data_IF_378869544142
#
_entry.id   IF_378869544142
#
_cell.length_a   1.000
_cell.length_b   1.000
_cell.length_c   1.000
_cell.angle_alpha   90.00
_cell.angle_beta   90.00
_cell.angle_gamma   90.00
#
_symmetry.space_group_name_H-M   'P 1'
#
loop_
_entity.id
_entity.type
_entity.pdbx_description
1 polymer ?
#
# COMPACT_ATOMS: atom_id res chain seq x y z
N UNK A 1 -0.26 4.34 -35.35
CA UNK A 1 0.97 4.54 -35.41
C UNK A 1 1.77 3.38 -36.51
N UNK A 2 2.02 3.71 -37.34
CA UNK A 2 3.29 2.69 -38.18
C UNK A 2 4.20 2.38 -37.07
N UNK A 3 4.89 0.77 -37.82
CA UNK A 3 5.76 0.57 -36.75
C UNK A 3 7.29 1.44 -36.69
N UNK A 4 7.25 1.73 -37.76
CA UNK A 4 8.51 2.91 -38.45
C UNK A 4 8.51 4.31 -36.49
N UNK A 5 6.71 4.93 -37.01
CA UNK A 5 7.15 5.58 -35.81
C UNK A 5 7.03 5.13 -34.24
N UNK A 6 6.89 4.07 -34.45
CA UNK A 6 6.76 3.54 -32.28
C UNK A 6 8.74 3.05 -32.38
N UNK A 7 9.08 2.48 -33.41
CA UNK A 7 10.69 2.22 -33.55
C UNK A 7 11.51 4.20 -33.59
N UNK A 8 10.87 4.80 -34.23
CA UNK A 8 11.70 6.03 -33.96
C UNK A 8 11.69 6.91 -32.58
N UNK A 9 10.24 6.64 -31.71
CA UNK A 9 10.13 7.18 -30.62
C UNK A 9 10.70 5.92 -29.54
N UNK A 10 10.96 4.93 -29.82
CA UNK A 10 11.62 3.80 -29.00
C UNK A 10 13.04 4.45 -28.77
N UNK A 11 13.32 4.62 -29.83
CA UNK A 11 14.90 5.34 -30.11
C UNK A 11 15.24 6.78 -29.26
N UNK A 12 14.20 7.45 -29.95
CA UNK A 12 13.96 9.17 -29.16
C UNK A 12 14.19 9.13 -27.59
N UNK A 13 13.40 7.99 -27.46
CA UNK A 13 13.48 7.79 -25.64
C UNK A 13 14.34 6.73 -24.96
N UNK A 14 15.24 5.97 -25.62
CA UNK A 14 16.61 5.26 -25.37
C UNK A 14 17.44 6.90 -25.31
N UNK A 15 17.54 7.55 -26.47
CA UNK A 15 18.53 8.54 -26.58
C UNK A 15 18.41 9.82 -25.89
N UNK A 16 16.86 10.07 -25.23
CA UNK A 16 16.51 10.84 -24.38
C UNK A 16 16.81 10.57 -22.39
N UNK A 17 16.84 9.19 -22.47
CA UNK A 17 17.12 8.59 -21.17
C UNK A 17 18.35 8.56 -21.17
N UNK A 18 19.92 8.33 -21.83
CA UNK A 18 21.01 8.28 -22.22
C UNK A 18 21.61 9.82 -21.61
N UNK A 19 20.87 10.88 -22.53
CA UNK A 19 21.49 11.99 -22.66
C UNK A 19 20.51 13.32 -21.52
N UNK A 20 19.94 12.68 -21.31
CA UNK A 20 18.46 13.04 -20.00
C UNK A 20 19.58 12.90 -18.26
N UNK A 21 20.82 11.43 -18.60
CA UNK A 21 20.83 11.47 -17.16
C UNK A 21 21.37 12.37 -16.23
N UNK A 22 22.37 12.60 -17.15
CA UNK A 22 23.20 13.89 -16.05
C UNK A 22 22.53 15.02 -15.95
N UNK A 23 22.14 15.60 -16.95
CA UNK A 23 20.85 17.00 -16.77
C UNK A 23 19.50 17.00 -15.86
N UNK A 24 19.33 15.39 -15.44
CA UNK A 24 18.25 15.17 -14.62
C UNK A 24 18.63 14.87 -13.37
N UNK A 25 19.75 14.78 -13.36
CA UNK A 25 20.50 15.01 -11.63
C UNK A 25 20.67 15.87 -11.43
N UNK A 26 21.42 16.86 -11.82
CA UNK A 26 20.92 18.53 -11.55
C UNK A 26 19.71 19.40 -11.29
N UNK A 27 19.11 18.65 -12.20
CA UNK A 27 17.91 19.41 -11.96
C UNK A 27 16.66 18.70 -11.16
N UNK A 28 16.81 17.32 -10.81
CA UNK A 28 16.18 16.77 -9.58
C UNK A 28 16.44 17.18 -8.57
N UNK A 29 18.23 16.97 -8.29
CA UNK A 29 18.75 17.57 -7.07
C UNK A 29 18.36 19.17 -6.68
N UNK A 30 18.14 20.07 -7.76
CA UNK A 30 17.45 21.30 -7.25
C UNK A 30 15.98 21.35 -6.95
N UNK A 31 15.83 20.27 -7.23
CA UNK A 31 13.35 20.46 -7.30
C UNK A 31 13.59 19.55 -5.66
N UNK A 32 14.78 18.49 -5.51
CA UNK A 32 14.17 17.80 -3.93
C UNK A 32 14.96 18.61 -2.66
N UNK A 33 15.81 20.00 -3.00
CA UNK A 33 16.35 21.29 -2.60
C UNK A 33 15.64 22.01 -2.57
N UNK A 34 14.82 22.14 -3.58
CA UNK A 34 14.08 23.43 -3.63
C UNK A 34 12.61 23.08 -2.86
N UNK A 35 12.01 22.00 -2.65
CA UNK A 35 10.75 22.09 -2.17
C UNK A 35 9.64 21.47 -3.12
N UNK A 36 10.16 21.03 -4.56
CA UNK A 36 9.42 21.15 -5.72
C UNK A 36 9.27 22.35 -6.33
N UNK A 37 9.93 23.28 -6.33
CA UNK A 37 9.84 24.36 -7.12
C UNK A 37 10.73 24.34 -8.25
N UNK A 38 10.05 24.51 -9.46
CA UNK A 38 10.98 23.90 -10.89
C UNK A 38 11.29 25.48 -11.77
N UNK A 39 12.42 25.62 -12.28
CA UNK A 39 12.61 27.65 -12.79
C UNK A 39 11.69 27.52 -13.47
N UNK A 40 11.46 28.29 -14.03
CA UNK A 40 10.60 29.06 -15.09
C UNK A 40 10.76 28.89 -16.35
N UNK A 41 11.97 28.67 -17.06
CA UNK A 41 12.44 27.80 -18.69
C UNK A 41 12.03 26.40 -18.88
N UNK A 42 11.82 25.78 -18.04
CA UNK A 42 11.11 24.75 -18.62
C UNK A 42 10.14 24.88 -19.53
N UNK A 43 9.95 24.54 -21.12
CA UNK A 43 9.63 24.42 -22.35
C UNK A 43 8.74 23.11 -22.78
N UNK A 44 7.47 23.30 -22.69
CA UNK A 44 6.54 22.18 -23.21
C UNK A 44 7.54 21.07 -23.89
N UNK A 45 8.56 21.27 -24.69
CA UNK A 45 9.70 19.76 -25.20
C UNK A 45 10.33 19.54 -24.53
N UNK A 46 10.81 19.95 -23.26
CA UNK A 46 11.68 19.49 -21.77
C UNK A 46 10.89 18.34 -21.27
N UNK A 47 9.71 18.98 -21.17
CA UNK A 47 8.28 18.58 -20.30
C UNK A 47 8.25 16.78 -21.18
N UNK A 48 8.30 17.17 -22.68
CA UNK A 48 7.81 16.16 -22.90
C UNK A 48 8.59 15.01 -23.02
N UNK A 49 10.24 15.43 -23.62
CA UNK A 49 11.26 14.46 -22.90
C UNK A 49 11.54 13.52 -21.93
N UNK A 50 10.91 14.54 -20.87
CA UNK A 50 10.49 14.21 -19.71
C UNK A 50 9.65 12.70 -19.27
N UNK A 51 8.74 12.95 -19.69
CA UNK A 51 7.45 12.37 -19.98
C UNK A 51 7.93 10.63 -20.83
N UNK A 52 9.05 10.72 -21.61
CA UNK A 52 8.88 9.67 -22.98
C UNK A 52 10.10 9.18 -21.87
N UNK A 53 11.15 9.68 -21.22
CA UNK A 53 12.10 9.00 -20.60
C UNK A 53 11.19 8.56 -19.51
N UNK A 54 10.66 8.78 -18.29
CA UNK A 54 9.36 8.03 -17.69
C UNK A 54 9.10 7.07 -17.99
N UNK A 55 8.03 7.09 -19.26
CA UNK A 55 7.82 5.87 -19.77
C UNK A 55 8.95 4.75 -19.80
N UNK A 56 9.96 5.00 -20.19
CA UNK A 56 10.78 3.85 -20.73
C UNK A 56 11.35 3.33 -19.44
N UNK A 57 11.53 4.19 -18.42
CA UNK A 57 12.15 3.76 -17.35
C UNK A 57 11.27 3.43 -16.52
N UNK A 58 9.94 3.04 -16.46
CA UNK A 58 9.28 1.86 -16.45
C UNK A 58 9.46 0.86 -16.72
N UNK A 59 9.11 0.82 -18.17
CA UNK A 59 9.60 -1.11 -18.81
C UNK A 59 10.87 -1.09 -18.58
N UNK A 60 11.39 -0.33 -18.22
CA UNK A 60 13.39 -1.19 -18.14
C UNK A 60 12.88 -1.84 -16.56
N UNK A 61 12.13 -0.81 -15.52
CA UNK A 61 11.90 -1.19 -14.48
C UNK A 61 11.07 -3.13 -14.45
N UNK A 62 10.28 -3.10 -15.06
CA UNK A 62 9.41 -3.88 -15.62
C UNK A 62 10.37 -5.48 -16.44
N UNK A 63 11.06 -5.01 -16.84
CA UNK A 63 12.58 -5.73 -17.45
C UNK A 63 13.30 -6.74 -16.13
N UNK A 64 13.96 -5.70 -15.42
CA UNK A 64 14.60 -5.85 -14.46
C UNK A 64 13.58 -6.80 -13.12
N UNK A 65 12.41 -6.46 -13.16
CA UNK A 65 11.87 -7.56 -12.33
C UNK A 65 11.66 -8.37 -12.97
N UNK A 66 11.13 -9.16 -14.50
CA UNK A 66 10.98 -10.10 -15.05
C UNK A 66 12.57 -10.62 -14.70
N UNK A 67 13.54 -10.39 -14.95
CA UNK A 67 15.04 -10.57 -14.44
C UNK A 67 14.96 -11.29 -12.93
N UNK A 68 14.97 -10.51 -12.36
CA UNK A 68 14.87 -10.87 -11.04
C UNK A 68 14.30 -12.03 -10.47
N UNK A 69 12.75 -12.08 -11.12
CA UNK A 69 11.86 -12.99 -10.90
C UNK A 69 12.48 -14.36 -11.11
N UNK A 70 13.27 -14.57 -12.50
CA UNK A 70 14.07 -15.61 -13.55
C UNK A 70 15.25 -15.79 -12.23
N UNK A 71 15.88 -14.92 -11.76
CA UNK A 71 17.01 -15.30 -11.00
C UNK A 71 16.43 -16.00 -9.28
N UNK A 72 15.46 -15.32 -9.19
CA UNK A 72 14.97 -15.76 -7.81
C UNK A 72 14.52 -17.33 -8.11
N UNK A 73 13.62 -17.71 -9.27
CA UNK A 73 13.08 -19.13 -9.29
C UNK A 73 14.39 -20.17 -9.57
N UNK A 74 15.57 -19.63 -10.13
CA UNK A 74 16.59 -20.45 -10.36
C UNK A 74 17.27 -20.80 -9.13
N UNK A 75 17.46 -20.00 -8.29
CA UNK A 75 17.96 -20.08 -6.68
C UNK A 75 17.02 -20.96 -5.52
N UNK A 76 15.90 -20.25 -6.07
CA UNK A 76 14.66 -21.60 -5.54
C UNK A 76 14.73 -22.90 -5.84
N UNK A 77 15.11 -22.96 -7.08
CA UNK A 77 14.95 -24.37 -7.53
C UNK A 77 16.63 -24.66 -6.76
N UNK A 78 17.55 -24.02 -6.87
CA UNK A 78 18.98 -25.16 -6.29
C UNK A 78 18.79 -25.11 -4.82
N UNK A 79 18.32 -24.32 -4.20
CA UNK A 79 17.86 -24.57 -2.45
C UNK A 79 16.86 -25.48 -2.29
N UNK A 80 15.63 -26.19 -3.33
CA UNK A 80 14.93 -26.90 -3.26
C UNK A 80 15.29 -28.09 -2.94
N UNK A 81 16.36 -28.44 -4.13
CA UNK A 81 17.34 -29.27 -4.39
C UNK A 81 18.19 -30.12 -3.05
N UNK A 82 18.53 -28.81 -2.94
CA UNK A 82 19.18 -29.18 -1.23
C UNK A 82 18.59 -29.44 0.02
N UNK A 83 17.36 -29.12 -0.37
CA UNK A 83 16.62 -29.33 0.89
C UNK A 83 15.88 -31.16 0.46
N UNK A 84 15.53 -31.47 -0.58
CA UNK A 84 15.78 -32.91 -0.74
C UNK A 84 16.58 -33.65 -0.45
N UNK A 85 17.61 -33.21 -0.77
CA UNK A 85 19.12 -34.08 -0.46
C UNK A 85 19.13 -33.98 0.70
N UNK A 86 18.87 -32.99 2.08
CA UNK A 86 18.79 -33.28 3.25
C UNK A 86 17.73 -34.07 3.58
N UNK A 87 16.77 -34.21 3.40
CA UNK A 87 15.85 -34.63 3.51
C UNK A 87 15.82 -35.94 3.69
N UNK A 88 16.35 -36.36 2.47
CA UNK A 88 16.90 -37.49 1.83
C UNK A 88 18.04 -38.61 3.29
N UNK A 89 18.99 -37.51 3.10
CA UNK A 89 19.79 -38.16 4.56
C UNK A 89 19.01 -37.90 5.79
N UNK A 90 18.59 -36.71 6.45
CA UNK A 90 17.62 -37.20 7.37
C UNK A 90 16.73 -38.26 7.26
N UNK A 91 16.20 -38.67 6.67
CA UNK A 91 15.34 -40.59 6.36
C UNK A 91 17.01 -41.58 6.63
N UNK A 92 17.86 -41.72 5.99
CA UNK A 92 18.46 -42.25 6.22
C UNK A 92 19.63 -42.24 7.91
N UNK A 93 19.60 -41.32 8.48
CA UNK A 93 19.86 -41.27 9.62
C UNK A 93 18.91 -41.51 10.85
N UNK A 94 17.57 -41.46 10.52
CA UNK A 94 16.44 -41.53 11.27
C UNK A 94 15.92 -43.13 11.24
N UNK A 95 16.06 -43.44 9.79
CA UNK A 95 16.35 -44.74 9.82
C UNK A 95 16.79 -45.52 10.45
N UNK A 96 18.43 -45.57 10.77
CA UNK A 96 19.41 -45.98 10.92
C UNK A 96 19.52 -45.58 12.61
N UNK A 97 19.21 -44.74 13.21
CA UNK A 97 18.47 -44.53 14.79
C UNK A 97 17.63 -45.64 15.24
N UNK A 98 17.06 -45.66 14.69
CA UNK A 98 15.60 -46.00 15.03
C UNK A 98 16.04 -47.85 15.08
N UNK A 99 16.05 -48.65 13.79
CA UNK A 99 16.49 -49.75 13.72
C UNK A 99 17.25 -50.36 13.92
N UNK A 100 18.70 -49.58 13.47
CA UNK A 100 19.85 -50.36 13.17
C UNK A 100 20.31 -50.12 14.74
N UNK A 101 20.45 -48.69 15.21
CA UNK A 101 21.15 -48.34 16.31
C UNK A 101 20.01 -48.47 18.06
N UNK A 102 18.87 -49.15 17.47
CA UNK A 102 17.94 -49.17 18.33
C UNK A 102 17.04 -47.99 19.38
N UNK A 103 17.51 -46.96 18.92
CA UNK A 103 16.81 -45.72 18.96
C UNK A 103 18.29 -45.08 20.18
N UNK A 104 19.25 -45.56 20.17
CA UNK A 104 20.23 -45.05 21.49
C UNK A 104 21.20 -44.02 20.83
N UNK A 105 21.01 -42.97 21.25
CA UNK A 105 21.96 -42.02 21.07
C UNK A 105 23.30 -41.92 20.47
N UNK A 106 23.36 -41.34 19.08
CA UNK A 106 24.59 -41.25 18.13
C UNK A 106 25.55 -40.02 18.66
N UNK A 107 26.70 -39.82 18.91
CA UNK A 107 27.20 -38.85 19.15
C UNK A 107 28.35 -39.05 18.23
N UNK A 108 28.75 -37.75 17.60
CA UNK A 108 29.61 -37.54 16.42
C UNK A 108 30.43 -36.62 16.68
N UNK A 109 31.32 -35.79 16.15
CA UNK A 109 32.07 -35.17 15.93
C UNK A 109 31.14 -33.65 15.51
N UNK A 110 30.48 -33.90 14.00
CA UNK A 110 29.26 -33.04 13.67
C UNK A 110 28.41 -32.72 14.42
N UNK A 111 27.91 -33.89 15.19
CA UNK A 111 26.69 -33.52 16.10
C UNK A 111 26.25 -34.72 16.56
N UNK A 112 25.17 -34.31 17.00
CA UNK A 112 24.26 -35.60 17.92
C UNK A 112 22.86 -35.91 16.87
N UNK A 113 22.45 -37.46 17.01
CA UNK A 113 21.06 -37.82 16.80
C UNK A 113 20.70 -38.99 17.57
N UNK A 114 19.71 -38.66 17.97
CA UNK A 114 18.61 -39.23 18.78
C UNK A 114 16.96 -39.31 18.96
N UNK A 115 16.65 -39.86 19.35
CA UNK A 115 15.21 -40.14 19.75
C UNK A 115 14.80 -39.32 20.97
N UNK A 116 13.84 -37.72 20.18
CA UNK A 116 13.34 -37.22 21.30
C UNK A 116 11.85 -37.01 21.50
N UNK A 117 11.43 -37.74 22.53
CA UNK A 117 9.59 -37.69 22.95
C UNK A 117 9.53 -36.01 23.32
N UNK A 118 8.85 -36.13 21.94
CA UNK A 118 8.05 -34.43 22.79
C UNK A 118 6.78 -34.52 23.04
N UNK A 119 6.41 -33.80 23.88
CA UNK A 119 4.91 -33.98 24.48
C UNK A 119 4.04 -33.68 23.83
N UNK A 120 2.62 -34.20 24.47
CA UNK A 120 1.11 -34.36 23.74
C UNK A 120 1.01 -32.57 23.65
N UNK A 121 0.77 -32.47 22.51
CA UNK A 121 0.19 -30.64 21.94
C UNK A 121 -1.60 -31.08 21.98
N UNK A 122 -2.59 -30.23 22.07
CA UNK A 122 -3.75 -30.20 21.85
C UNK A 122 -3.82 -29.17 20.46
N UNK A 123 -4.51 -29.10 19.33
CA UNK A 123 -4.65 -28.21 18.16
C UNK A 123 -5.70 -27.81 17.91
N UNK A 124 -6.32 -26.82 18.12
CA UNK A 124 -7.49 -26.09 17.99
C UNK A 124 -8.13 -26.58 16.15
N UNK A 125 -9.06 -27.33 16.01
CA UNK A 125 -9.10 -27.95 15.18
C UNK A 125 -10.39 -26.44 14.27
N UNK A 126 -11.58 -26.84 15.33
CA UNK A 126 -12.55 -25.48 14.40
C UNK A 126 -12.41 -24.31 15.62
N UNK A 127 -12.51 -23.15 14.84
CA UNK A 127 -12.37 -22.15 16.11
C UNK A 127 -13.72 -21.56 16.54
N UNK A 128 -14.67 -21.93 15.65
CA UNK A 128 -16.20 -21.95 16.04
C UNK A 128 -16.93 -22.68 17.31
N UNK A 129 -16.34 -23.56 17.35
CA UNK A 129 -16.36 -25.02 18.34
C UNK A 129 -16.16 -24.70 19.42
N UNK A 130 -15.16 -24.54 19.66
CA UNK A 130 -14.25 -23.53 20.57
C UNK A 130 -14.45 -22.63 20.66
N UNK A 131 -14.93 -21.38 20.82
CA UNK A 131 -15.50 -20.09 20.70
C UNK A 131 -16.96 -20.59 21.72
N UNK A 132 -17.74 -21.18 21.11
CA UNK A 132 -19.09 -21.58 21.70
C UNK A 132 -18.70 -22.35 23.22
N UNK A 133 -17.68 -23.49 23.37
CA UNK A 133 -17.41 -24.19 23.79
C UNK A 133 -16.43 -23.18 25.77
N UNK A 134 -15.88 -22.56 25.33
CA UNK A 134 -15.66 -21.40 26.05
C UNK A 134 -16.58 -20.25 26.66
N UNK A 135 -17.49 -20.07 25.41
CA UNK A 135 -19.00 -19.23 26.16
C UNK A 135 -19.43 -19.56 26.79
N UNK A 136 -19.99 -20.79 26.64
CA UNK A 136 -20.81 -21.80 27.61
C UNK A 136 -20.11 -21.82 28.69
N UNK A 137 -18.84 -21.97 29.11
CA UNK A 137 -17.94 -22.02 30.31
C UNK A 137 -17.59 -20.62 30.90
N UNK A 138 -18.10 -19.36 30.13
CA UNK A 138 -17.70 -17.74 30.34
C UNK A 138 -16.32 -17.81 30.96
N UNK A 139 -15.48 -18.02 30.02
CA UNK A 139 -14.22 -17.86 29.84
C UNK A 139 -13.73 -17.66 28.63
N UNK A 140 -14.59 -17.16 27.84
CA UNK A 140 -14.56 -16.86 26.09
C UNK A 140 -13.34 -15.81 26.16
N UNK A 141 -13.63 -14.30 27.28
CA UNK A 141 -12.64 -13.21 27.35
C UNK A 141 -11.39 -13.64 27.66
N UNK A 142 -11.08 -14.49 28.39
CA UNK A 142 -9.53 -15.05 29.24
C UNK A 142 -8.53 -15.44 27.63
N UNK A 143 -9.66 -15.94 26.64
CA UNK A 143 -8.69 -16.77 25.36
C UNK A 143 -8.85 -15.72 24.47
N UNK A 144 -9.77 -14.45 24.25
CA UNK A 144 -9.86 -13.28 23.22
C UNK A 144 -8.97 -12.17 23.78
N UNK A 145 -8.16 -11.94 22.44
CA UNK A 145 -7.67 -10.31 22.69
C UNK A 145 -8.46 -9.34 22.38
N UNK A 146 -8.08 -8.24 23.04
CA UNK A 146 -9.24 -6.83 22.88
C UNK A 146 -9.17 -6.65 20.84
N UNK A 147 -10.79 -6.64 20.72
CA UNK A 147 -10.61 -6.70 19.19
C UNK A 147 -9.68 -5.11 19.09
N UNK A 148 -9.29 -5.17 17.82
CA UNK A 148 -8.58 -3.71 17.22
C UNK A 148 -10.03 -2.75 17.15
N UNK A 149 -9.75 -1.83 17.58
CA UNK A 149 -10.19 -1.09 16.91
C UNK A 149 -10.64 -0.42 15.67
N UNK A 150 -11.43 -0.40 14.43
CA UNK A 150 -11.36 0.04 13.11
C UNK A 150 -11.47 1.18 13.25
N UNK A 151 -10.35 1.77 13.11
CA UNK A 151 -10.13 3.26 12.48
C UNK A 151 -11.13 4.25 11.58
N UNK A 152 -10.52 2.96 10.87
CA UNK A 152 -11.13 3.52 9.07
C UNK A 152 -12.86 3.81 9.49
N UNK A 153 -13.51 2.92 10.06
CA UNK A 153 -15.49 3.08 10.87
C UNK A 153 -15.21 4.28 11.68
N UNK A 154 -13.99 4.29 12.46
CA UNK A 154 -14.16 5.56 13.67
C UNK A 154 -14.05 6.74 13.08
N UNK A 155 -13.17 7.10 12.13
CA UNK A 155 -12.57 8.48 11.39
C UNK A 155 -13.79 8.84 10.31
N UNK A 156 -14.75 7.90 9.49
CA UNK A 156 -15.57 8.02 8.89
C UNK A 156 -17.34 8.74 9.53
N UNK A 157 -17.28 8.05 11.04
CA UNK A 157 -18.30 8.31 11.56
C UNK A 157 -18.00 10.09 12.13
N UNK A 158 -17.16 10.46 12.67
CA UNK A 158 -17.00 12.25 12.77
C UNK A 158 -16.88 12.78 11.41
N UNK A 159 -16.25 12.31 10.29
CA UNK A 159 -16.32 12.66 8.97
C UNK A 159 -17.99 12.97 8.62
N UNK A 160 -18.75 12.19 8.87
CA UNK A 160 -19.85 11.87 8.26
C UNK A 160 -21.02 12.90 9.13
N UNK A 161 -20.66 13.05 10.48
CA UNK A 161 -20.96 13.99 11.62
C UNK A 161 -20.93 15.03 11.17
N UNK A 162 -19.98 15.40 10.36
CA UNK A 162 -19.38 16.44 9.93
C UNK A 162 -20.64 17.28 8.96
N UNK A 163 -20.07 15.90 7.62
CA UNK A 163 -21.01 16.80 6.27
C UNK A 163 -22.67 16.25 6.85
N UNK A 164 -23.12 16.30 7.69
CA UNK A 164 -24.50 16.30 8.04
C UNK A 164 -24.68 17.49 8.85
N UNK A 165 -23.95 18.02 9.48
CA UNK A 165 -23.91 19.54 10.01
C UNK A 165 -23.52 20.38 8.97
N UNK A 166 -22.64 19.99 7.81
CA UNK A 166 -22.35 20.93 6.68
C UNK A 166 -23.66 21.56 5.50
N UNK A 167 -24.17 19.96 5.39
CA UNK A 167 -25.18 19.83 4.93
C UNK A 167 -26.97 20.69 5.14
N UNK A 168 -26.89 20.66 6.84
CA UNK A 168 -28.00 20.90 7.29
C UNK A 168 -27.88 22.85 6.92
N UNK A 169 -26.76 23.20 7.55
CA UNK A 169 -26.13 24.38 7.03
C UNK A 169 -26.54 25.25 5.70
N UNK A 170 -26.04 24.27 4.79
CA UNK A 170 -25.84 24.79 3.51
C UNK A 170 -27.28 25.02 2.73
N UNK A 171 -28.16 23.58 3.61
CA UNK A 171 -29.66 24.25 3.02
C UNK A 171 -30.20 25.04 4.09
N UNK A 172 -30.16 25.78 4.98
CA UNK A 172 -30.68 27.09 5.25
C UNK A 172 -30.39 28.17 4.78
N UNK A 173 -28.61 27.98 4.35
CA UNK A 173 -28.12 29.42 3.97
C UNK A 173 -28.61 29.75 2.07
N UNK A 174 -28.64 28.48 1.69
CA UNK A 174 -29.62 28.24 -0.21
C UNK A 174 -31.23 28.88 -0.03
N UNK A 175 -31.94 28.33 1.25
CA UNK A 175 -33.28 28.65 1.46
C UNK A 175 -33.50 30.11 1.68
N UNK A 176 -32.67 30.43 2.73
CA UNK A 176 -32.49 32.03 3.30
C UNK A 176 -31.89 33.17 1.33
N UNK A 177 -30.97 32.86 1.03
CA UNK A 177 -30.68 33.75 -0.74
C UNK A 177 -31.94 33.24 -1.49
N UNK A 178 -32.37 31.94 -1.74
CA UNK A 178 -33.54 32.09 -2.72
C UNK A 178 -35.02 32.87 -1.76
N UNK A 179 -34.91 33.21 -0.77
CA UNK A 179 -36.04 33.49 -0.26
C UNK A 179 -35.68 35.31 -0.53
N UNK A 180 -34.48 35.86 -0.35
CA UNK A 180 -34.23 37.17 -1.03
C UNK A 180 -33.81 37.69 -2.16
N UNK A 181 -33.88 36.61 -2.75
CA UNK A 181 -33.62 36.74 -4.34
C UNK A 181 -34.66 37.33 -5.22
N UNK A 182 -34.80 38.00 -5.67
CA UNK A 182 -36.32 38.08 -6.73
C UNK A 182 -36.50 37.41 -7.79
N UNK A 183 -35.71 36.31 -8.13
CA UNK A 183 -35.70 35.38 -9.37
C UNK A 183 -35.51 33.81 -8.76
N UNK A 184 -36.02 33.93 -7.48
CA UNK A 184 -36.15 32.58 -6.54
C UNK A 184 -35.42 31.64 -6.75
N UNK A 185 -34.21 31.54 -7.77
CA UNK A 185 -33.44 30.28 -8.09
C UNK A 185 -31.95 30.50 -7.74
N UNK A 186 -31.30 29.65 -7.21
CA UNK A 186 -29.89 29.89 -6.91
C UNK A 186 -29.49 28.34 -7.94
N UNK A 187 -28.15 28.82 -8.71
CA UNK A 187 -27.41 28.28 -9.45
C UNK A 187 -26.60 26.86 -8.74
N UNK A 188 -26.49 25.92 -9.33
CA UNK A 188 -25.54 24.98 -8.88
C UNK A 188 -24.19 25.13 -8.00
N UNK A 189 -23.62 26.49 -9.30
CA UNK A 189 -22.54 27.07 -8.66
C UNK A 189 -22.32 27.81 -7.43
N UNK A 190 -23.22 28.61 -7.12
CA UNK A 190 -23.54 29.02 -5.85
C UNK A 190 -23.79 27.87 -4.83
N UNK A 191 -24.37 27.05 -4.94
CA UNK A 191 -24.93 26.35 -3.81
C UNK A 191 -23.34 25.74 -3.23
N UNK A 192 -22.29 25.37 -4.61
CA UNK A 192 -21.25 24.60 -4.11
C UNK A 192 -19.96 25.90 -3.50
N UNK A 193 -20.02 27.07 -4.08
CA UNK A 193 -19.39 28.10 -3.31
C UNK A 193 -19.87 28.46 -1.65
N UNK A 194 -21.68 28.37 -1.10
CA UNK A 194 -21.99 28.22 -0.02
C UNK A 194 -21.42 27.17 0.83
N UNK A 195 -21.33 25.96 0.02
CA UNK A 195 -20.99 24.93 0.55
C UNK A 195 -19.30 25.02 1.03
N UNK A 196 -18.47 25.72 0.26
CA UNK A 196 -17.17 25.61 0.85
C UNK A 196 -16.98 26.65 1.39
N UNK A 197 -17.81 27.75 1.52
CA UNK A 197 -17.65 29.22 2.38
C UNK A 197 -18.18 28.40 3.84
N UNK A 198 -19.41 27.26 3.94
CA UNK A 198 -19.96 26.59 5.42
C UNK A 198 -18.79 25.75 5.66
N UNK A 199 -17.88 25.24 4.70
CA UNK A 199 -16.87 23.86 5.02
C UNK A 199 -15.81 25.15 5.87
N UNK A 200 -15.10 26.00 5.46
CA UNK A 200 -14.68 27.09 5.75
C UNK A 200 -14.65 27.54 7.68
N UNK A 201 -16.04 28.04 7.44
CA UNK A 201 -16.49 28.14 9.06
C UNK A 201 -16.38 28.08 9.90
N UNK A 202 -16.95 26.20 9.46
CA UNK A 202 -17.14 24.99 10.50
C UNK A 202 -16.04 23.91 10.94
N UNK A 203 -15.20 23.89 9.99
CA UNK A 203 -14.01 22.91 10.03
C UNK A 203 -12.57 23.50 11.07
N UNK A 204 -13.05 24.51 11.85
CA UNK A 204 -11.75 25.21 12.82
C UNK A 204 -13.14 24.65 14.10
N UNK A 205 -14.16 24.53 13.98
CA UNK A 205 -14.99 24.48 15.82
C UNK A 205 -15.07 22.89 15.64
N UNK A 206 -15.28 21.84 14.13
CA UNK A 206 -15.37 20.42 14.11
C UNK A 206 -13.64 20.18 14.81
N UNK A 207 -12.59 20.98 14.52
CA UNK A 207 -11.26 20.44 15.06
C UNK A 207 -11.40 20.78 16.45
N UNK A 208 -11.71 21.78 16.86
CA UNK A 208 -11.96 21.87 18.75
C UNK A 208 -13.10 20.30 19.42
N UNK A 209 -13.69 19.69 18.78
CA UNK A 209 -14.87 19.34 19.10
C UNK A 209 -14.20 17.85 19.25
N UNK A 210 -12.98 17.41 18.04
CA UNK A 210 -12.24 15.99 18.27
C UNK A 210 -12.26 15.76 19.30
N UNK A 211 -12.29 14.21 19.47
CA UNK A 211 -11.90 13.69 20.68
C UNK A 211 -9.90 13.61 20.52
N UNK A 212 -9.81 13.43 21.97
CA UNK A 212 -7.74 13.10 21.73
C UNK A 212 -8.18 11.75 21.37
N UNK A 213 -6.82 11.60 20.29
CA UNK A 213 -6.77 10.64 19.20
C UNK A 213 -6.70 10.82 18.14
N UNK A 214 -7.73 11.79 17.48
CA UNK A 214 -8.05 11.98 16.04
C UNK A 214 -7.11 13.59 15.44
N UNK A 215 -7.04 13.31 14.55
CA UNK A 215 -6.61 14.47 13.65
C UNK A 215 -6.79 14.54 12.43
N UNK A 216 -6.97 16.09 12.51
CA UNK A 216 -7.84 16.53 10.96
C UNK A 216 -6.58 16.72 10.24
N UNK A 217 -6.70 16.08 8.78
CA UNK A 217 -5.41 15.92 8.11
C UNK A 217 -6.48 17.36 6.87
N UNK A 218 -5.66 17.77 6.11
CA UNK A 218 -6.07 18.70 4.84
C UNK A 218 -5.96 18.14 3.70
N UNK A 219 -6.74 18.44 2.91
CA UNK A 219 -7.05 17.99 1.18
C UNK A 219 -6.06 18.35 0.78
N UNK A 220 -4.81 17.28 0.16
CA UNK A 220 -3.72 17.79 -0.74
C UNK A 220 -4.22 17.62 -2.24
N UNK A 221 -3.67 18.39 -3.07
CA UNK A 221 -4.07 18.01 -4.87
C UNK A 221 -2.62 17.02 -5.21
N UNK A 222 -2.96 15.75 -5.59
CA UNK A 222 -1.98 15.40 -6.42
C UNK A 222 -2.25 15.40 -7.51
N UNK A 223 -1.27 15.19 -8.69
CA UNK A 223 -1.17 15.77 -10.24
C UNK A 223 -1.38 14.33 -10.50
N UNK A 224 -2.31 13.94 -11.01
CA UNK A 224 -2.35 12.39 -11.91
C UNK A 224 -2.00 12.59 -13.38
N UNK A 225 -0.75 12.22 -13.73
CA UNK A 225 -0.63 12.16 -14.84
C UNK A 225 -0.48 10.50 -15.52
N UNK A 226 -1.80 10.53 -16.38
CA UNK A 226 -1.77 9.70 -17.51
C UNK A 226 -1.11 9.58 -18.26
N UNK A 227 -0.49 8.18 -19.23
CA UNK A 227 0.34 8.28 -20.26
C UNK A 227 -1.04 7.47 -21.74
N UNK A 228 -0.80 7.69 -22.84
CA UNK A 228 -1.51 6.97 -23.86
C UNK A 228 -0.44 5.94 -24.76
N UNK A 229 0.62 5.96 -24.03
CA UNK A 229 1.69 5.40 -25.17
C UNK A 229 1.27 3.91 -24.72
N UNK A 230 1.19 2.76 -25.58
CA UNK A 230 1.17 1.29 -25.45
C UNK A 230 2.45 0.96 -25.64
#
# INVERSE_FOLDING_TARGET
MSAELLDALVFEGEEAAGSLQEMMAEMLGNVEQGGGYVRSELDEYTIRKMMLAREYNKKDIEKMKAMKSAIMRDWDRRINKKNEDIAAIDSIVDNFVRNDNKGKKLSLDIGTAYLQKKPHKIKVENEDEVRQHFAEQNMLEKFIKPGPLDTGLSEKYYMNEFEEIVSSIVELEVDREKQLSESKKVTKKREKEIREEVIERELPKFKEKLPNGFALTMPTESLTIRSNIK
#
